data_IF_362737883104
#
_entry.id   IF_362737883104
#
_cell.length_a   1.000
_cell.length_b   1.000
_cell.length_c   1.000
_cell.angle_alpha   90.00
_cell.angle_beta   90.00
_cell.angle_gamma   90.00
#
_symmetry.space_group_name_H-M   'P 1'
#
loop_
_entity.id
_entity.type
_entity.pdbx_description
1 polymer ?
#
# COMPACT_ATOMS: atom_id res chain seq x y z
N UNK A 1 -6.83 85.08 -53.97
CA UNK A 1 -6.86 86.12 -54.45
C UNK A 1 -8.65 86.12 -55.46
N UNK A 2 -9.22 87.06 -55.12
CA UNK A 2 -10.29 87.29 -56.32
C UNK A 2 -11.62 86.73 -55.29
N UNK A 3 -11.95 87.47 -53.96
CA UNK A 3 -13.54 87.75 -54.02
C UNK A 3 -14.58 87.63 -55.09
N UNK A 4 -15.36 87.01 -54.51
CA UNK A 4 -17.04 86.62 -55.35
C UNK A 4 -17.85 87.01 -53.82
N UNK A 5 -18.26 88.28 -52.96
CA UNK A 5 -19.66 88.28 -52.51
C UNK A 5 -20.18 87.78 -53.18
N UNK A 6 -21.45 87.21 -52.72
CA UNK A 6 -22.29 86.53 -53.12
C UNK A 6 -22.95 86.94 -51.83
N UNK A 7 -24.27 87.56 -52.01
CA UNK A 7 -24.75 87.99 -51.04
C UNK A 7 -25.51 86.37 -50.43
N UNK A 8 -25.17 86.39 -49.10
CA UNK A 8 -25.28 85.99 -48.09
C UNK A 8 -27.01 85.89 -48.05
N UNK A 9 -28.38 85.42 -48.66
CA UNK A 9 -29.33 85.63 -47.81
C UNK A 9 -29.33 84.49 -46.91
N UNK A 10 -29.34 85.63 -45.65
CA UNK A 10 -29.61 85.53 -44.33
C UNK A 10 -31.20 84.73 -43.95
N UNK A 11 -32.04 84.44 -44.94
CA UNK A 11 -33.40 83.59 -44.78
C UNK A 11 -33.20 81.70 -45.08
N UNK A 12 -31.88 81.86 -45.47
CA UNK A 12 -31.73 80.01 -46.25
C UNK A 12 -30.96 79.12 -45.50
N UNK A 13 -31.04 79.46 -43.96
CA UNK A 13 -29.58 78.62 -43.43
C UNK A 13 -30.75 77.64 -42.33
N UNK A 14 -30.59 76.78 -42.54
CA UNK A 14 -31.22 75.12 -42.23
C UNK A 14 -30.94 74.35 -41.45
N UNK A 15 -29.68 74.95 -40.79
CA UNK A 15 -28.37 74.16 -40.30
C UNK A 15 -28.77 74.42 -38.87
N UNK A 16 -29.53 75.59 -38.13
CA UNK A 16 -30.03 75.68 -36.91
C UNK A 16 -30.94 74.38 -36.70
N UNK A 17 -31.47 73.75 -37.50
CA UNK A 17 -32.56 72.55 -37.15
C UNK A 17 -32.22 70.99 -36.87
N UNK A 18 -30.40 71.13 -37.19
CA UNK A 18 -29.13 70.32 -37.21
C UNK A 18 -28.09 69.86 -35.50
N UNK A 19 -28.78 71.19 -35.07
CA UNK A 19 -27.86 71.43 -33.86
C UNK A 19 -28.39 70.27 -32.83
N UNK A 20 -27.15 69.98 -31.76
CA UNK A 20 -27.54 69.29 -30.92
C UNK A 20 -28.68 69.31 -29.86
N UNK A 21 -28.49 70.68 -29.62
CA UNK A 21 -29.29 71.39 -28.28
C UNK A 21 -30.71 71.86 -29.18
N UNK A 22 -31.07 71.87 -30.35
CA UNK A 22 -32.41 71.92 -31.04
C UNK A 22 -33.77 71.98 -30.28
N UNK A 23 -34.59 73.30 -29.71
CA UNK A 23 -35.44 73.30 -29.24
C UNK A 23 -36.70 73.82 -30.51
N UNK A 24 -37.74 73.24 -30.51
CA UNK A 24 -39.02 73.31 -31.99
C UNK A 24 -39.30 74.55 -30.72
N UNK A 25 -40.14 74.26 -29.30
CA UNK A 25 -40.64 74.88 -28.38
C UNK A 25 -40.16 76.63 -28.73
N UNK A 26 -38.26 76.85 -28.58
CA UNK A 26 -37.72 77.82 -27.74
C UNK A 26 -37.41 78.80 -29.22
N UNK A 27 -37.48 77.75 -30.55
CA UNK A 27 -37.30 78.61 -31.99
C UNK A 27 -38.57 78.97 -32.24
N UNK A 28 -39.72 78.52 -32.08
CA UNK A 28 -40.90 79.02 -32.55
C UNK A 28 -41.26 80.48 -31.30
N UNK A 29 -40.82 80.38 -30.32
CA UNK A 29 -41.07 81.73 -29.39
C UNK A 29 -40.01 82.57 -30.07
N UNK A 30 -38.95 82.30 -30.41
CA UNK A 30 -37.90 83.02 -31.06
C UNK A 30 -38.39 83.90 -32.40
N UNK A 31 -39.30 83.04 -32.87
CA UNK A 31 -39.22 83.28 -34.51
C UNK A 31 -40.99 84.13 -34.25
N UNK A 32 -41.69 83.59 -33.45
CA UNK A 32 -42.90 84.63 -32.88
C UNK A 32 -42.82 86.02 -32.58
N UNK A 33 -41.73 86.48 -31.55
CA UNK A 33 -40.65 87.63 -31.07
C UNK A 33 -40.08 88.45 -32.20
N UNK A 34 -39.48 87.67 -33.06
CA UNK A 34 -39.29 88.19 -34.41
C UNK A 34 -39.76 88.71 -35.41
N UNK A 35 -41.23 88.40 -35.27
CA UNK A 35 -41.84 88.65 -36.41
C UNK A 35 -42.81 90.13 -35.65
N UNK A 36 -43.54 89.52 -34.72
CA UNK A 36 -44.24 90.72 -34.09
C UNK A 36 -43.28 91.72 -33.47
N UNK A 37 -41.92 91.59 -33.15
CA UNK A 37 -41.64 92.75 -31.93
C UNK A 37 -41.79 92.33 -30.56
N UNK A 38 -41.19 93.12 -29.62
CA UNK A 38 -41.44 92.90 -28.49
C UNK A 38 -42.94 93.49 -27.09
N UNK A 39 -43.12 95.02 -28.50
CA UNK A 39 -44.31 96.09 -27.66
C UNK A 39 -45.26 95.82 -28.43
N UNK A 40 -45.75 95.00 -29.85
CA UNK A 40 -47.18 95.01 -30.10
C UNK A 40 -47.99 94.40 -29.25
N UNK A 41 -49.33 95.24 -28.87
CA UNK A 41 -50.49 94.27 -28.08
C UNK A 41 -51.30 93.14 -29.03
N UNK A 42 -51.06 93.43 -30.32
CA UNK A 42 -51.52 92.65 -31.32
C UNK A 42 -50.73 91.31 -31.98
N UNK A 43 -51.00 90.24 -31.60
CA UNK A 43 -50.80 88.89 -31.93
C UNK A 43 -50.56 88.04 -33.63
N UNK A 44 -49.71 88.74 -34.20
CA UNK A 44 -49.56 87.94 -35.49
C UNK A 44 -48.92 86.61 -35.82
N UNK A 45 -49.92 85.67 -35.85
CA UNK A 45 -49.80 84.20 -36.03
C UNK A 45 -49.44 84.09 -37.74
N UNK A 46 -50.16 84.55 -38.56
CA UNK A 46 -50.20 84.55 -39.77
C UNK A 46 -48.67 84.69 -40.45
N UNK A 47 -47.93 85.70 -40.35
CA UNK A 47 -46.74 86.03 -40.89
C UNK A 47 -45.56 84.66 -40.19
N UNK A 48 -45.45 84.48 -39.31
CA UNK A 48 -44.75 83.40 -38.65
C UNK A 48 -44.57 81.89 -39.21
N UNK A 49 -45.93 81.90 -39.32
CA UNK A 49 -46.80 80.57 -39.97
C UNK A 49 -46.60 80.18 -41.48
N UNK A 50 -46.47 81.61 -41.75
CA UNK A 50 -45.96 81.51 -43.58
C UNK A 50 -44.99 81.44 -44.06
N UNK A 51 -44.17 82.27 -43.02
CA UNK A 51 -43.01 81.67 -43.18
C UNK A 51 -42.05 80.49 -42.62
N UNK A 52 -42.87 79.35 -41.88
CA UNK A 52 -42.51 78.12 -41.80
C UNK A 52 -42.89 77.38 -42.66
N UNK A 53 -44.13 77.66 -43.32
CA UNK A 53 -44.22 76.82 -44.66
C UNK A 53 -43.85 77.00 -45.87
N UNK A 54 -43.28 78.13 -45.97
CA UNK A 54 -42.65 78.65 -47.05
C UNK A 54 -40.95 77.57 -46.67
N UNK A 55 -40.27 77.53 -45.38
CA UNK A 55 -39.13 76.73 -45.17
C UNK A 55 -38.88 75.46 -45.55
N UNK A 56 -40.74 74.82 -45.54
CA UNK A 56 -41.00 73.53 -45.50
C UNK A 56 -40.95 72.69 -46.86
N UNK A 57 -41.88 74.09 -47.99
CA UNK A 57 -41.75 73.76 -49.05
C UNK A 57 -40.26 73.81 -49.92
N UNK A 58 -39.49 74.63 -49.16
CA UNK A 58 -38.07 74.90 -49.93
C UNK A 58 -37.25 73.81 -49.20
N UNK A 59 -37.18 73.38 -48.42
CA UNK A 59 -36.95 71.90 -47.71
C UNK A 59 -37.05 70.80 -48.65
N UNK A 60 -38.76 70.54 -49.00
CA UNK A 60 -39.21 69.51 -49.91
C UNK A 60 -38.70 69.82 -50.93
N UNK A 61 -38.31 70.68 -52.16
CA UNK A 61 -38.03 70.61 -52.87
C UNK A 61 -36.34 71.01 -52.87
N UNK A 62 -36.06 71.32 -51.80
CA UNK A 62 -34.09 70.94 -51.84
C UNK A 62 -34.38 69.40 -51.89
N UNK A 63 -34.54 68.70 -51.09
CA UNK A 63 -34.68 66.98 -51.15
C UNK A 63 -34.87 66.53 -51.99
N UNK A 64 -36.10 67.25 -53.25
CA UNK A 64 -36.33 66.75 -54.31
C UNK A 64 -35.36 66.66 -55.19
N UNK A 65 -34.54 68.04 -55.22
CA UNK A 65 -33.21 68.59 -55.82
C UNK A 65 -32.00 67.69 -55.80
N UNK A 66 -31.75 67.09 -54.88
CA UNK A 66 -30.50 66.70 -54.11
C UNK A 66 -30.94 65.04 -54.28
N UNK A 67 -32.22 64.59 -54.41
CA UNK A 67 -32.61 63.13 -54.88
C UNK A 67 -32.37 62.80 -55.64
N UNK A 68 -32.98 63.80 -56.90
CA UNK A 68 -33.10 63.90 -58.42
C UNK A 68 -31.63 63.94 -59.20
N UNK A 69 -31.14 64.94 -58.30
CA UNK A 69 -29.35 64.84 -58.81
C UNK A 69 -28.14 63.87 -58.34
N UNK A 70 -28.87 62.92 -57.49
CA UNK A 70 -27.66 61.95 -56.69
C UNK A 70 -28.51 61.11 -56.78
N UNK A 71 -29.44 60.61 -57.81
CA UNK A 71 -30.12 59.11 -57.80
C UNK A 71 -29.35 58.19 -58.37
N UNK A 72 -28.67 58.21 -58.86
CA UNK A 72 -27.53 57.50 -59.58
C UNK A 72 -26.75 56.94 -58.52
N UNK A 73 -26.19 58.03 -57.71
CA UNK A 73 -25.27 57.28 -56.58
C UNK A 73 -26.03 56.62 -55.12
N UNK A 74 -27.05 57.34 -55.18
CA UNK A 74 -27.98 56.72 -54.18
C UNK A 74 -28.69 54.89 -54.78
N UNK A 75 -29.00 54.88 -55.85
CA UNK A 75 -29.24 53.64 -56.48
C UNK A 75 -27.50 52.50 -56.47
N UNK A 76 -26.93 53.33 -56.98
CA UNK A 76 -25.55 52.36 -56.60
C UNK A 76 -25.54 51.78 -55.12
N UNK A 77 -25.73 52.92 -54.49
CA UNK A 77 -25.30 52.14 -53.30
C UNK A 77 -26.53 51.49 -52.25
N UNK A 78 -27.68 51.77 -53.22
CA UNK A 78 -28.58 50.38 -52.55
C UNK A 78 -28.76 49.28 -53.43
N UNK A 79 -28.50 49.40 -54.88
CA UNK A 79 -27.68 47.95 -55.51
C UNK A 79 -26.36 47.28 -54.96
N UNK A 80 -25.42 47.87 -54.43
CA UNK A 80 -24.50 47.29 -53.74
C UNK A 80 -24.53 46.30 -52.15
N UNK A 81 -25.48 47.39 -51.32
CA UNK A 81 -26.12 46.96 -50.19
C UNK A 81 -26.84 45.98 -50.27
N UNK A 82 -27.50 45.53 -51.37
CA UNK A 82 -28.50 44.82 -51.83
C UNK A 82 -27.07 43.44 -52.48
N UNK A 83 -26.43 43.89 -53.18
CA UNK A 83 -25.79 42.82 -53.97
C UNK A 83 -24.63 42.15 -52.54
N UNK A 84 -23.89 42.48 -51.61
CA UNK A 84 -23.59 42.49 -49.95
C UNK A 84 -23.93 41.56 -49.80
N UNK A 85 -25.13 41.68 -49.14
CA UNK A 85 -26.24 41.30 -48.73
C UNK A 85 -26.50 39.94 -49.48
N UNK A 86 -26.87 39.83 -50.83
CA UNK A 86 -26.80 38.30 -51.14
C UNK A 86 -26.02 37.75 -51.50
N UNK A 87 -24.50 38.21 -51.45
CA UNK A 87 -23.24 37.33 -51.11
C UNK A 87 -23.26 36.84 -49.69
N UNK A 88 -23.65 37.54 -48.70
CA UNK A 88 -23.77 37.33 -47.49
C UNK A 88 -24.53 35.59 -47.28
N UNK A 89 -25.84 36.27 -47.73
CA UNK A 89 -26.74 35.20 -47.43
C UNK A 89 -26.96 33.71 -48.50
N UNK A 90 -26.29 33.76 -49.36
CA UNK A 90 -26.31 32.65 -50.27
C UNK A 90 -25.06 32.08 -50.62
N UNK A 91 -23.82 33.28 -49.97
CA UNK A 91 -22.44 32.20 -50.16
C UNK A 91 -21.66 31.76 -48.62
N UNK A 92 -21.90 33.29 -48.10
CA UNK A 92 -20.78 33.18 -46.68
C UNK A 92 -21.37 32.15 -45.76
N UNK A 93 -22.88 32.39 -45.35
CA UNK A 93 -23.71 31.73 -44.83
C UNK A 93 -23.75 30.48 -44.63
N UNK A 94 -24.36 29.99 -45.75
CA UNK A 94 -24.18 28.74 -46.14
C UNK A 94 -23.12 27.65 -46.12
N UNK A 95 -22.19 28.31 -46.45
CA UNK A 95 -20.50 28.00 -46.31
C UNK A 95 -20.12 27.78 -45.10
N UNK A 96 -20.65 28.62 -43.94
CA UNK A 96 -20.26 28.72 -42.64
C UNK A 96 -21.12 27.91 -42.01
N UNK A 97 -22.22 27.29 -42.19
CA UNK A 97 -23.03 26.24 -41.91
C UNK A 97 -22.61 24.92 -42.46
N UNK A 98 -21.86 24.97 -43.44
CA UNK A 98 -21.26 24.06 -43.99
C UNK A 98 -20.16 23.04 -43.27
N UNK A 99 -19.44 23.91 -42.68
CA UNK A 99 -18.39 24.31 -41.62
C UNK A 99 -18.44 23.43 -40.58
N UNK A 100 -19.41 24.13 -40.10
CA UNK A 100 -19.90 24.42 -38.04
C UNK A 100 -20.54 22.95 -38.14
N UNK A 101 -21.57 22.37 -39.18
CA UNK A 101 -22.53 21.13 -39.23
C UNK A 101 -21.19 19.55 -38.85
N UNK A 102 -19.95 19.45 -39.26
CA UNK A 102 -18.85 18.81 -38.85
C UNK A 102 -19.08 19.15 -37.73
N UNK A 103 -18.37 20.18 -36.94
CA UNK A 103 -17.68 20.09 -35.68
C UNK A 103 -18.90 19.90 -34.72
N UNK A 104 -19.73 20.50 -34.73
CA UNK A 104 -20.97 20.34 -34.48
C UNK A 104 -21.49 18.83 -34.14
N UNK A 105 -21.03 17.87 -35.40
CA UNK A 105 -21.55 16.31 -35.12
C UNK A 105 -20.07 15.83 -34.75
N UNK A 106 -19.08 16.13 -34.82
CA UNK A 106 -17.75 15.62 -34.12
C UNK A 106 -18.09 15.60 -32.42
N UNK A 107 -18.50 17.09 -32.04
CA UNK A 107 -18.73 16.84 -30.35
C UNK A 107 -19.73 16.41 -30.14
N UNK A 108 -20.58 16.04 -30.65
CA UNK A 108 -22.27 15.18 -30.88
C UNK A 108 -21.74 14.06 -30.70
N UNK A 109 -21.20 13.26 -31.75
CA UNK A 109 -20.81 12.03 -31.37
C UNK A 109 -19.75 11.15 -31.57
N UNK A 110 -18.87 12.19 -30.57
CA UNK A 110 -17.53 11.83 -30.59
C UNK A 110 -17.12 12.45 -29.01
N UNK A 111 -16.98 13.50 -28.59
CA UNK A 111 -16.66 14.52 -27.68
C UNK A 111 -17.96 14.02 -26.57
N UNK A 112 -18.52 14.21 -26.80
CA UNK A 112 -20.14 13.75 -25.52
C UNK A 112 -20.14 12.18 -25.15
N UNK A 113 -20.05 11.49 -26.12
CA UNK A 113 -19.64 9.60 -25.83
C UNK A 113 -18.09 9.47 -25.14
N UNK A 114 -17.30 10.38 -25.50
CA UNK A 114 -15.60 10.58 -24.70
C UNK A 114 -16.06 10.31 -23.34
N UNK A 115 -16.68 12.20 -23.30
CA UNK A 115 -16.50 12.14 -22.06
C UNK A 115 -17.54 11.95 -21.02
N UNK A 116 -18.71 11.02 -21.27
CA UNK A 116 -19.98 9.79 -20.93
C UNK A 116 -18.77 9.03 -19.94
N UNK A 117 -18.10 8.09 -21.38
CA UNK A 117 -17.40 6.76 -21.25
C UNK A 117 -16.00 7.33 -20.17
N UNK A 118 -15.88 8.27 -20.06
CA UNK A 118 -14.77 8.49 -19.19
C UNK A 118 -15.53 8.76 -17.66
N UNK A 119 -16.62 8.98 -17.72
CA UNK A 119 -17.36 9.55 -16.23
C UNK A 119 -17.84 7.91 -15.75
N UNK A 120 -18.29 7.24 -16.92
CA UNK A 120 -18.63 5.58 -16.58
C UNK A 120 -17.10 5.01 -16.01
N UNK A 121 -16.05 5.55 -16.62
CA UNK A 121 -14.85 4.54 -16.42
C UNK A 121 -14.28 4.88 -14.84
N UNK A 122 -14.54 6.38 -14.03
CA UNK A 122 -14.19 6.73 -12.90
C UNK A 122 -14.96 6.03 -12.20
N UNK A 123 -16.28 5.97 -12.69
CA UNK A 123 -17.31 5.26 -11.35
C UNK A 123 -17.07 3.90 -11.09
N UNK A 124 -16.79 3.20 -12.61
CA UNK A 124 -16.50 1.60 -12.10
C UNK A 124 -14.78 1.54 -11.35
N UNK A 125 -13.70 2.28 -11.75
CA UNK A 125 -12.62 2.22 -10.81
C UNK A 125 -13.27 2.49 -9.28
N UNK A 126 -13.81 3.57 -8.96
CA UNK A 126 -14.39 3.64 -7.43
C UNK A 126 -15.23 2.50 -6.71
N UNK A 127 -15.62 1.73 -7.86
CA UNK A 127 -16.83 0.83 -7.31
C UNK A 127 -15.66 -0.70 -7.16
N UNK A 128 -14.43 -0.78 -7.97
CA UNK A 128 -14.25 -1.39 -7.88
C UNK A 128 -12.83 -1.31 -6.58
N UNK A 129 -12.33 -0.65 -6.57
CA UNK A 129 -11.32 -0.12 -5.01
C UNK A 129 -12.28 -0.57 -3.80
N UNK A 130 -13.70 0.21 -3.85
CA UNK A 130 -14.56 0.16 -2.98
C UNK A 130 -14.49 -1.83 -2.78
N UNK A 131 -15.00 -2.42 -4.04
CA UNK A 131 -15.41 -3.35 -3.70
C UNK A 131 -13.93 -4.62 -3.24
N UNK A 132 -12.55 -4.47 -3.58
CA UNK A 132 -11.27 -4.61 -2.89
C UNK A 132 -11.33 -4.42 -1.56
N UNK A 133 -11.11 -2.94 -1.12
CA UNK A 133 -11.33 -3.09 0.32
C UNK A 133 -12.61 -3.86 1.32
N UNK A 134 -13.77 -4.03 0.88
CA UNK A 134 -15.18 -4.08 1.35
C UNK A 134 -14.58 -6.39 1.38
N UNK A 135 -14.11 -6.42 -0.11
CA UNK A 135 -13.32 -8.19 0.15
C UNK A 135 -12.40 -8.29 1.38
N UNK A 136 -11.19 -7.45 1.33
CA UNK A 136 -9.90 -7.45 2.45
C UNK A 136 -10.88 -7.33 3.71
N UNK A 137 -11.32 -6.47 3.95
CA UNK A 137 -12.39 -6.41 5.38
C UNK A 137 -13.00 -7.93 5.86
N UNK A 138 -13.75 -8.43 4.78
CA UNK A 138 -14.35 -9.28 5.08
C UNK A 138 -13.83 -10.13 5.38
N UNK A 139 -12.93 -10.77 4.48
CA UNK A 139 -11.58 -11.39 5.00
C UNK A 139 -11.28 -11.75 6.59
N UNK A 140 -11.06 -10.26 6.32
CA UNK A 140 -10.05 -10.27 7.95
C UNK A 140 -11.30 -10.18 9.31
N UNK A 141 -12.67 -9.94 8.77
CA UNK A 141 -13.33 -10.18 9.68
C UNK A 141 -13.96 -11.14 10.20
N UNK A 142 -13.26 -12.18 8.64
CA UNK A 142 -13.70 -14.23 9.39
C UNK A 142 -12.66 -14.51 9.47
N UNK A 143 -11.42 -14.47 9.56
CA UNK A 143 -10.59 -14.56 9.79
C UNK A 143 -10.22 -14.05 11.86
N UNK A 144 -10.77 -13.47 12.06
CA UNK A 144 -11.20 -12.68 13.37
C UNK A 144 -12.24 -14.08 13.95
N UNK A 145 -13.33 -14.22 13.34
CA UNK A 145 -14.21 -14.45 14.23
C UNK A 145 -14.04 -16.08 14.23
N UNK A 146 -13.66 -16.83 13.09
CA UNK A 146 -12.80 -18.02 13.66
C UNK A 146 -11.53 -18.22 14.53
N UNK A 147 -10.41 -16.95 14.64
CA UNK A 147 -9.69 -16.87 15.57
C UNK A 147 -10.64 -16.76 17.23
N UNK A 148 -11.52 -16.46 16.97
CA UNK A 148 -12.48 -16.20 18.82
C UNK A 148 -13.26 -17.43 18.62
N UNK A 149 -14.38 -18.30 17.95
CA UNK A 149 -14.40 -19.50 18.06
C UNK A 149 -13.20 -20.39 18.41
N UNK A 150 -12.22 -20.43 17.86
CA UNK A 150 -11.37 -21.43 18.33
C UNK A 150 -11.19 -21.05 19.69
N UNK A 151 -10.78 -19.80 19.98
CA UNK A 151 -10.48 -19.32 21.64
C UNK A 151 -11.25 -19.72 22.75
N UNK A 152 -12.70 -19.34 22.44
CA UNK A 152 -13.69 -19.43 22.76
C UNK A 152 -14.10 -20.67 23.42
N UNK A 153 -13.84 -21.65 22.98
CA UNK A 153 -13.97 -23.58 22.91
C UNK A 153 -13.90 -23.57 24.70
N UNK A 154 -14.13 -24.96 24.97
CA UNK A 154 -13.48 -25.67 26.20
C UNK A 154 -12.51 -26.71 26.02
N UNK A 155 -12.48 -26.98 24.83
CA UNK A 155 -11.67 -27.86 24.03
C UNK A 155 -10.53 -27.00 23.65
N UNK A 156 -9.25 -26.87 24.34
CA UNK A 156 -7.90 -26.22 23.76
C UNK A 156 -8.27 -26.45 22.44
N UNK A 157 -8.63 -25.31 21.55
CA UNK A 157 -8.36 -24.65 20.06
C UNK A 157 -7.50 -25.55 19.36
N UNK A 158 -7.71 -26.23 18.11
CA UNK A 158 -6.70 -26.60 16.94
C UNK A 158 -5.94 -25.65 16.75
N UNK A 159 -4.42 -26.26 17.33
CA UNK A 159 -3.06 -25.33 17.93
C UNK A 159 -2.91 -24.55 16.23
N UNK A 160 -2.62 -25.92 15.69
CA UNK A 160 -2.33 -25.88 13.91
C UNK A 160 -2.98 -24.54 13.33
N UNK A 161 -4.45 -24.89 13.25
CA UNK A 161 -5.58 -24.06 12.45
C UNK A 161 -5.37 -22.61 13.09
N UNK A 162 -5.30 -22.78 14.05
CA UNK A 162 -5.15 -21.07 15.25
C UNK A 162 -3.64 -20.25 14.40
N UNK A 163 -2.56 -21.15 14.63
CA UNK A 163 -1.50 -20.52 14.18
C UNK A 163 -1.55 -20.58 12.61
N UNK A 164 -2.16 -21.22 11.90
CA UNK A 164 -2.41 -20.95 10.22
C UNK A 164 -3.13 -19.65 9.94
N UNK A 165 -4.74 -19.61 10.58
CA UNK A 165 -4.96 -18.37 10.49
C UNK A 165 -4.00 -16.68 11.46
N UNK A 166 -3.51 -17.56 12.24
CA UNK A 166 -2.10 -15.92 12.58
C UNK A 166 -1.25 -15.81 11.84
N UNK A 167 -0.93 -16.68 11.54
CA UNK A 167 0.30 -16.95 9.73
C UNK A 167 -0.83 -15.89 8.43
N UNK A 168 -2.01 -15.84 8.33
CA UNK A 168 -2.55 -15.31 7.15
C UNK A 168 -3.14 -14.28 7.66
N UNK A 169 -3.36 -13.33 9.00
CA UNK A 169 -3.67 -12.47 9.17
C UNK A 169 -2.21 -11.42 9.29
N UNK A 170 -1.39 -11.89 9.64
CA UNK A 170 0.07 -11.03 9.57
C UNK A 170 0.75 -10.70 8.11
N UNK A 171 0.48 -11.94 7.27
CA UNK A 171 0.52 -11.73 5.62
C UNK A 171 -0.40 -10.62 5.27
N UNK A 172 -1.39 -10.51 5.80
CA UNK A 172 -2.28 -9.47 5.19
C UNK A 172 -1.87 -8.33 6.06
N UNK A 173 -1.59 -7.95 6.96
CA UNK A 173 -0.48 -6.58 7.50
C UNK A 173 1.18 -6.71 6.75
N UNK A 174 1.54 -8.08 6.65
CA UNK A 174 3.38 -7.68 5.77
C UNK A 174 2.80 -7.27 4.25
N UNK A 175 2.14 -7.32 3.78
CA UNK A 175 1.61 -7.11 2.36
C UNK A 175 1.28 -5.62 2.16
N UNK A 176 1.03 -5.28 2.98
CA UNK A 176 1.12 -3.46 3.09
C UNK A 176 2.57 -2.77 3.27
N UNK A 177 3.33 -3.43 4.48
CA UNK A 177 4.30 -2.79 4.93
C UNK A 177 5.63 -3.28 3.52
N UNK A 178 5.53 -4.16 2.86
CA UNK A 178 6.54 -4.94 2.23
C UNK A 178 6.28 -3.91 0.53
N UNK A 179 4.85 -3.62 0.41
CA UNK A 179 4.74 -2.69 -0.86
C UNK A 179 5.34 -1.18 -0.56
N UNK A 180 5.62 -0.84 0.18
CA UNK A 180 6.46 0.70 0.29
C UNK A 180 7.46 0.82 -0.20
N UNK A 181 7.95 0.27 -1.77
CA UNK A 181 9.11 0.49 -2.43
C UNK A 181 8.19 0.65 -3.87
N UNK A 182 6.98 0.22 -4.46
CA UNK A 182 6.38 0.12 -5.86
C UNK A 182 5.61 0.93 -5.92
N UNK A 183 5.59 2.16 -6.04
CA UNK A 183 4.16 2.85 -6.83
C UNK A 183 3.67 2.11 -6.87
N UNK A 184 2.51 1.35 -6.66
CA UNK A 184 1.30 0.56 -6.95
C UNK A 184 0.57 1.77 -7.23
N UNK A 185 -0.14 1.54 -8.26
CA UNK A 185 -1.45 3.12 -8.36
C UNK A 185 -2.74 2.76 -8.08
N UNK A 186 -2.92 1.76 -7.31
CA UNK A 186 -3.58 1.71 -6.42
C UNK A 186 -3.64 1.34 -4.66
N UNK A 187 -4.52 2.49 -4.45
CA UNK A 187 -4.61 3.37 -3.47
C UNK A 187 -5.47 2.80 -2.33
N UNK A 188 -5.15 1.26 -2.62
CA UNK A 188 -6.16 0.53 -2.04
C UNK A 188 -5.13 -0.08 -0.37
N UNK A 189 -4.76 0.64 0.48
CA UNK A 189 -4.08 0.55 1.63
C UNK A 189 -5.31 -0.28 2.56
N UNK A 190 -4.96 -1.33 3.24
CA UNK A 190 -5.85 -2.44 3.88
C UNK A 190 -5.89 -1.02 5.56
N UNK A 191 -4.70 -0.95 5.48
CA UNK A 191 -4.20 -0.14 6.68
C UNK A 191 -5.68 1.08 7.10
N UNK A 192 -5.92 1.51 5.83
CA UNK A 192 -6.46 2.44 5.87
C UNK A 192 -8.24 2.70 6.88
N UNK A 193 -8.50 1.44 6.58
CA UNK A 193 -9.47 0.76 7.55
C UNK A 193 -9.29 0.99 9.20
N UNK A 194 -9.79 1.64 10.25
CA UNK A 194 -9.46 1.93 11.41
C UNK A 194 -9.84 0.57 12.07
N UNK A 195 -10.76 -0.34 11.67
CA UNK A 195 -10.75 -1.52 12.59
C UNK A 195 -9.47 -2.69 11.99
N UNK A 196 -9.01 -2.64 11.30
CA UNK A 196 -8.06 -4.02 10.78
C UNK A 196 -6.32 -3.01 11.19
N UNK A 197 -6.25 -1.71 11.64
CA UNK A 197 -5.24 -1.07 11.60
C UNK A 197 -5.19 -1.02 13.25
N UNK A 198 -6.30 -0.67 13.85
CA UNK A 198 -5.96 -1.09 15.67
C UNK A 198 -6.12 -2.15 16.38
N UNK A 199 -6.51 -3.56 15.34
CA UNK A 199 -6.60 -4.54 15.60
C UNK A 199 -5.19 -5.00 15.79
N UNK A 200 -4.26 -4.66 15.07
CA UNK A 200 -2.92 -5.12 14.62
C UNK A 200 -1.96 -5.36 16.01
N UNK A 201 -2.04 -4.74 16.81
CA UNK A 201 -1.28 -4.90 18.46
C UNK A 201 -1.62 -5.79 18.93
N UNK A 202 -3.33 -5.42 19.28
CA UNK A 202 -3.78 -7.31 19.54
C UNK A 202 -3.72 -8.40 19.15
N UNK A 203 -3.58 -8.30 17.65
CA UNK A 203 -3.41 -9.76 17.17
C UNK A 203 -1.74 -10.33 17.34
N UNK A 204 -0.64 -8.97 17.47
CA UNK A 204 0.51 -9.23 17.27
C UNK A 204 0.62 -10.13 19.04
N UNK A 205 0.03 -9.39 19.85
CA UNK A 205 0.16 -9.84 21.28
C UNK A 205 -0.03 -10.78 21.89
N UNK A 206 -1.44 -11.41 21.15
CA UNK A 206 -2.04 -12.91 21.34
C UNK A 206 -1.76 -14.05 20.32
N UNK A 207 -1.12 -13.43 19.10
CA UNK A 207 0.11 -14.51 18.56
C UNK A 207 1.31 -14.69 19.20
N UNK A 208 2.00 -13.86 20.09
CA UNK A 208 3.06 -14.01 21.03
C UNK A 208 2.80 -14.42 22.48
N UNK A 209 1.77 -14.73 22.76
CA UNK A 209 1.32 -15.55 23.90
C UNK A 209 0.89 -17.17 23.31
N UNK A 210 0.51 -17.26 22.13
CA UNK A 210 0.12 -18.27 21.59
C UNK A 210 1.38 -19.14 21.22
N UNK A 211 2.77 -18.30 20.70
CA UNK A 211 4.19 -19.18 20.67
C UNK A 211 4.90 -19.60 22.21
N UNK A 212 4.18 -18.46 23.19
CA UNK A 212 5.03 -18.62 24.36
C UNK A 212 4.56 -19.96 24.97
N UNK A 213 2.89 -20.32 24.65
CA UNK A 213 2.18 -21.43 24.93
C UNK A 213 2.58 -22.57 24.35
N UNK A 214 3.37 -22.64 22.81
CA UNK A 214 4.05 -23.49 22.09
C UNK A 214 5.70 -24.44 22.78
N UNK A 215 5.77 -22.74 23.23
CA UNK A 215 6.78 -23.00 23.16
C UNK A 215 6.79 -23.99 24.89
N UNK A 216 6.62 -23.34 26.34
CA UNK A 216 6.18 -23.87 27.14
C UNK A 216 5.72 -25.28 27.31
N UNK A 217 4.87 -25.85 26.02
CA UNK A 217 4.14 -27.12 25.49
C UNK A 217 5.62 -28.29 25.74
N UNK A 218 6.36 -27.37 24.08
CA UNK A 218 7.10 -28.19 23.51
C UNK A 218 8.20 -28.90 24.75
N UNK A 219 8.89 -27.36 26.19
CA UNK A 219 9.94 -27.79 26.46
C UNK A 219 9.08 -29.18 27.72
N UNK A 220 7.95 -29.02 28.31
CA UNK A 220 7.16 -29.73 29.31
C UNK A 220 7.26 -31.23 28.48
N UNK A 221 6.97 -31.42 27.39
CA UNK A 221 6.50 -33.01 26.93
C UNK A 221 8.03 -33.44 25.88
N UNK A 222 9.48 -32.51 25.32
CA UNK A 222 10.39 -32.99 25.35
C UNK A 222 10.97 -33.62 26.74
N UNK A 223 10.64 -32.58 27.62
CA UNK A 223 11.41 -33.07 28.44
C UNK A 223 11.52 -35.00 29.88
N UNK A 224 10.48 -35.13 29.06
CA UNK A 224 9.95 -36.96 29.58
C UNK A 224 10.54 -37.88 28.45
N UNK A 225 11.28 -39.06 28.69
CA UNK A 225 11.07 -39.93 27.57
C UNK A 225 10.16 -40.92 27.58
N UNK A 226 9.22 -40.87 28.12
CA UNK A 226 8.06 -41.66 27.93
C UNK A 226 6.89 -40.83 27.08
N UNK A 227 7.19 -39.17 26.75
CA UNK A 227 5.95 -38.40 26.05
C UNK A 227 7.02 -38.38 24.77
N UNK A 228 7.82 -39.05 24.55
CA UNK A 228 8.57 -38.77 23.03
C UNK A 228 7.65 -40.33 22.27
N UNK A 229 6.81 -40.07 22.22
CA UNK A 229 6.34 -41.42 20.92
C UNK A 229 5.61 -40.88 20.06
N UNK A 230 4.95 -42.15 19.08
CA UNK A 230 3.81 -41.11 18.19
C UNK A 230 2.35 -40.66 18.08
N UNK A 231 2.19 -41.50 19.64
CA UNK A 231 0.71 -41.09 19.74
C UNK A 231 0.86 -40.23 20.86
N UNK A 232 1.56 -39.05 20.74
CA UNK A 232 1.51 -37.37 21.31
C UNK A 232 1.36 -36.46 20.48
N UNK A 233 0.23 -36.43 20.26
CA UNK A 233 -0.59 -35.88 18.85
C UNK A 233 -0.53 -34.25 19.58
N UNK A 234 -0.33 -33.96 20.70
CA UNK A 234 -0.13 -32.53 21.33
C UNK A 234 1.21 -32.29 21.05
N UNK A 235 2.25 -32.90 21.24
CA UNK A 235 3.78 -32.25 20.91
C UNK A 235 3.48 -32.31 19.53
N UNK A 236 3.24 -33.00 18.36
CA UNK A 236 3.43 -32.84 17.20
C UNK A 236 2.42 -31.72 16.86
N UNK A 237 1.49 -31.31 17.18
CA UNK A 237 0.52 -29.93 17.01
C UNK A 237 1.27 -29.00 17.34
N UNK A 238 2.05 -28.84 18.57
CA UNK A 238 2.74 -27.55 19.02
C UNK A 238 4.10 -27.06 18.17
N UNK A 239 4.66 -28.53 17.74
CA UNK A 239 6.11 -28.14 17.12
C UNK A 239 5.56 -27.62 15.20
N UNK A 240 4.46 -28.36 15.28
CA UNK A 240 3.71 -27.94 13.79
C UNK A 240 3.12 -26.69 13.56
N UNK A 241 2.96 -26.04 15.09
CA UNK A 241 2.38 -24.52 14.74
C UNK A 241 3.25 -23.63 15.51
N UNK A 242 4.52 -23.74 16.16
CA UNK A 242 5.42 -23.13 16.18
C UNK A 242 6.20 -23.00 14.59
N UNK A 243 6.98 -23.92 14.42
CA UNK A 243 7.03 -23.93 12.91
C UNK A 243 6.33 -22.94 12.26
N UNK A 244 4.94 -23.12 12.03
CA UNK A 244 3.74 -22.05 11.11
C UNK A 244 3.86 -20.49 12.11
N UNK A 245 4.12 -20.44 12.82
CA UNK A 245 4.33 -18.82 13.67
C UNK A 245 5.32 -18.13 13.33
N UNK A 246 6.73 -19.05 13.58
CA UNK A 246 7.87 -18.38 13.52
C UNK A 246 8.71 -19.39 13.66
N UNK A 247 9.60 -19.46 12.23
CA UNK A 247 10.35 -20.57 12.31
C UNK A 247 11.77 -20.47 12.88
N UNK A 248 12.26 -19.19 13.32
CA UNK A 248 13.30 -18.62 14.46
C UNK A 248 12.93 -19.39 15.55
N UNK A 249 12.15 -19.07 16.32
CA UNK A 249 11.36 -19.63 17.35
C UNK A 249 11.59 -20.79 17.37
N UNK A 250 11.39 -21.73 16.62
CA UNK A 250 10.59 -23.14 16.52
C UNK A 250 12.40 -23.83 16.74
N UNK A 251 13.66 -23.36 15.58
CA UNK A 251 14.74 -23.95 16.06
C UNK A 251 15.07 -24.25 17.28
N UNK A 252 15.12 -22.58 17.92
CA UNK A 252 15.78 -22.22 19.54
C UNK A 252 14.97 -22.85 20.00
N UNK A 253 13.98 -22.85 20.04
CA UNK A 253 13.05 -23.83 21.61
C UNK A 253 13.49 -25.69 20.95
N UNK A 254 13.37 -26.19 19.74
CA UNK A 254 14.12 -27.65 19.75
C UNK A 254 15.33 -27.09 20.20
N UNK A 255 16.35 -26.57 20.27
CA UNK A 255 17.25 -26.60 20.22
C UNK A 255 17.67 -26.90 22.29
N UNK A 256 16.62 -25.73 22.36
CA UNK A 256 17.48 -25.34 23.87
C UNK A 256 16.79 -26.58 24.71
N UNK A 257 15.08 -27.13 24.38
CA UNK A 257 14.24 -27.88 24.49
C UNK A 257 14.57 -29.80 24.67
N UNK A 258 15.72 -30.13 23.64
CA UNK A 258 16.03 -31.75 23.60
C UNK A 258 17.60 -31.31 23.31
N UNK A 259 18.31 -30.74 22.87
CA UNK A 259 19.93 -30.95 22.54
C UNK A 259 20.75 -30.07 23.51
N UNK A 260 20.41 -28.98 24.16
CA UNK A 260 21.08 -28.22 25.48
C UNK A 260 20.75 -28.45 26.40
N UNK A 261 19.43 -29.00 26.86
CA UNK A 261 18.96 -29.51 28.03
C UNK A 261 19.61 -31.08 28.31
N UNK A 262 19.88 -31.88 27.27
CA UNK A 262 20.45 -33.06 27.46
C UNK A 262 21.83 -32.93 27.60
N UNK A 263 22.49 -32.10 26.61
CA UNK A 263 23.98 -31.51 27.13
C UNK A 263 24.20 -31.34 28.31
N UNK A 264 23.90 -30.32 28.95
CA UNK A 264 23.89 -29.60 30.18
C UNK A 264 23.45 -30.66 31.26
N UNK A 265 22.64 -31.91 31.49
CA UNK A 265 22.20 -33.03 31.91
C UNK A 265 22.89 -33.87 32.04
N UNK A 266 23.66 -34.43 31.30
CA UNK A 266 25.27 -35.29 30.96
C UNK A 266 26.45 -34.67 31.48
N UNK A 267 26.33 -33.33 30.30
CA UNK A 267 27.85 -32.72 30.75
C UNK A 267 28.10 -32.49 32.21
N UNK A 268 26.81 -32.09 33.14
CA UNK A 268 26.71 -32.20 34.47
C UNK A 268 27.00 -33.99 35.36
N UNK A 269 26.79 -34.77 34.97
CA UNK A 269 26.88 -35.67 35.14
C UNK A 269 28.32 -36.05 35.05
N UNK A 270 28.86 -35.82 33.71
CA UNK A 270 30.11 -35.77 33.93
C UNK A 270 31.54 -35.04 34.42
N UNK A 271 30.91 -34.09 34.92
CA UNK A 271 31.35 -32.88 35.30
C UNK A 271 31.70 -33.58 36.62
N UNK A 272 30.77 -33.83 37.63
CA UNK A 272 30.62 -34.34 38.80
C UNK A 272 31.30 -36.05 38.91
N UNK A 273 31.82 -36.66 38.00
CA UNK A 273 32.80 -37.75 37.42
C UNK A 273 33.67 -37.66 37.81
N UNK A 274 34.10 -36.57 36.94
CA UNK A 274 35.68 -35.99 36.75
C UNK A 274 36.06 -36.09 37.98
N UNK A 275 35.10 -35.72 39.48
CA UNK A 275 36.36 -35.55 40.72
C UNK A 275 36.02 -36.95 41.38
N UNK A 276 35.68 -37.97 40.89
CA UNK A 276 35.94 -39.27 41.00
C UNK A 276 36.37 -40.46 40.08
N UNK A 277 37.60 -40.33 39.25
CA UNK A 277 37.92 -40.51 37.99
C UNK A 277 37.47 -42.49 38.00
N UNK A 278 37.50 -42.86 39.19
CA UNK A 278 36.84 -44.66 39.00
C UNK A 278 35.96 -44.76 38.71
N UNK A 279 34.62 -43.80 38.46
CA UNK A 279 33.48 -44.01 38.57
C UNK A 279 33.18 -43.74 37.14
N UNK A 280 34.23 -42.67 36.13
CA UNK A 280 33.86 -41.88 35.05
C UNK A 280 33.06 -42.79 33.96
N UNK A 281 33.80 -43.73 33.79
CA UNK A 281 33.36 -44.92 32.79
C UNK A 281 32.27 -45.24 33.25
N UNK A 282 31.79 -46.10 34.07
CA UNK A 282 30.31 -46.61 34.61
C UNK A 282 29.46 -45.33 34.21
N UNK A 283 29.99 -43.84 34.69
CA UNK A 283 28.63 -42.52 34.23
C UNK A 283 28.47 -42.50 32.54
N UNK A 284 29.44 -42.55 31.98
CA UNK A 284 30.21 -41.80 30.92
C UNK A 284 29.18 -43.42 30.21
N UNK A 285 29.57 -44.62 30.44
CA UNK A 285 28.46 -45.80 29.83
C UNK A 285 27.12 -45.26 29.89
N UNK A 286 26.36 -45.08 31.56
CA UNK A 286 25.12 -44.51 31.36
C UNK A 286 24.47 -43.66 30.28
N UNK A 287 25.08 -42.37 30.78
CA UNK A 287 24.99 -41.33 29.22
C UNK A 287 24.65 -41.96 28.53
N UNK A 288 25.79 -42.48 28.01
CA UNK A 288 25.62 -43.04 26.52
C UNK A 288 24.22 -43.69 25.99
N UNK A 289 24.06 -44.60 26.77
CA UNK A 289 22.88 -45.53 26.88
C UNK A 289 21.47 -44.85 26.64
N UNK A 290 21.35 -43.85 28.23
CA UNK A 290 20.38 -42.89 28.14
C UNK A 290 20.08 -42.19 26.81
N UNK A 291 21.12 -41.53 26.43
CA UNK A 291 20.95 -40.30 25.50
C UNK A 291 20.55 -41.37 23.96
N UNK A 292 21.48 -42.21 23.68
CA UNK A 292 20.92 -43.26 22.76
C UNK A 292 19.71 -43.72 22.80
N UNK A 293 18.78 -43.97 23.90
CA UNK A 293 17.61 -44.20 23.91
C UNK A 293 16.42 -43.05 23.62
N UNK A 294 17.08 -41.82 23.99
CA UNK A 294 16.35 -40.61 23.85
C UNK A 294 16.33 -40.38 22.33
N UNK A 295 17.70 -39.88 21.94
CA UNK A 295 17.55 -40.22 20.48
C UNK A 295 17.23 -41.09 19.39
N UNK A 296 17.40 -42.03 19.30
CA UNK A 296 16.53 -43.22 18.87
C UNK A 296 15.13 -42.90 18.61
N UNK A 297 14.32 -42.60 20.38
CA UNK A 297 12.84 -42.27 19.92
C UNK A 297 12.46 -40.82 19.65
N UNK A 298 13.53 -39.68 19.34
CA UNK A 298 13.15 -38.59 19.07
C UNK A 298 12.85 -38.47 17.32
N UNK A 299 14.54 -39.21 17.27
CA UNK A 299 14.72 -39.96 15.49
C UNK A 299 13.08 -40.38 14.71
N UNK A 300 13.23 -41.39 15.51
CA UNK A 300 11.57 -42.07 15.15
C UNK A 300 10.38 -41.39 15.06
N UNK A 301 10.39 -41.05 16.06
CA UNK A 301 8.84 -39.48 16.13
C UNK A 301 9.42 -38.53 14.84
N UNK A 302 10.65 -37.59 14.57
CA UNK A 302 10.35 -37.04 13.81
C UNK A 302 10.59 -37.02 12.34
N UNK A 303 10.78 -38.59 12.25
CA UNK A 303 10.68 -39.20 11.03
C UNK A 303 9.46 -39.39 10.04
N UNK A 304 8.35 -39.85 11.62
CA UNK A 304 7.12 -40.28 11.36
C UNK A 304 6.12 -39.14 10.59
N UNK A 305 6.59 -37.42 11.58
CA UNK A 305 5.84 -36.76 11.98
C UNK A 305 6.22 -35.63 10.63
N UNK A 306 5.23 -35.45 9.96
CA UNK A 306 5.65 -34.54 8.73
C UNK A 306 4.98 -33.49 9.02
N UNK A 307 5.64 -32.16 7.96
CA UNK A 307 5.45 -30.96 7.69
C UNK A 307 4.40 -30.28 7.77
N UNK A 308 3.18 -29.27 8.09
CA UNK A 308 2.42 -28.87 7.17
C UNK A 308 2.46 -28.90 5.73
N UNK A 309 1.83 -29.52 5.26
CA UNK A 309 1.73 -29.78 3.57
C UNK A 309 1.16 -29.09 3.00
N UNK A 310 2.22 -28.41 2.38
CA UNK A 310 2.52 -27.33 1.11
C UNK A 310 2.16 -28.37 -0.08
N UNK A 311 0.90 -27.95 -0.87
CA UNK A 311 0.81 -28.76 -2.41
C UNK A 311 1.92 -29.17 -3.16
N UNK A 312 2.83 -28.45 -3.10
CA UNK A 312 3.92 -28.09 -4.29
C UNK A 312 5.48 -28.25 -3.82
N UNK A 313 5.00 -29.44 -2.13
CA UNK A 313 6.74 -29.87 -2.00
C UNK A 313 6.38 -31.02 -1.63
N UNK A 314 7.72 -31.96 -2.06
CA UNK A 314 7.43 -33.17 -1.41
C UNK A 314 7.71 -33.62 0.19
N UNK A 315 6.70 -34.89 0.96
CA UNK A 315 6.96 -34.68 2.12
C UNK A 315 7.89 -34.67 2.98
N UNK A 316 8.01 -33.21 3.57
CA UNK A 316 9.78 -33.42 4.07
C UNK A 316 9.23 -33.45 5.45
N UNK A 317 9.58 -34.52 6.53
CA UNK A 317 9.12 -34.59 7.87
C UNK A 317 10.01 -33.57 8.46
N UNK A 318 9.91 -33.70 10.21
CA UNK A 318 10.36 -32.38 10.61
C UNK A 318 11.71 -33.12 11.40
N UNK A 319 12.40 -34.34 11.03
CA UNK A 319 13.80 -34.67 11.22
C UNK A 319 14.80 -34.56 9.94
N UNK A 320 14.18 -34.24 8.83
CA UNK A 320 15.04 -33.98 7.63
C UNK A 320 14.98 -32.06 7.53
N UNK A 321 13.99 -31.28 8.05
CA UNK A 321 14.05 -30.06 8.02
C UNK A 321 15.37 -29.70 9.58
N UNK A 322 15.29 -30.22 10.54
CA UNK A 322 16.41 -30.21 11.66
C UNK A 322 18.11 -30.68 11.20
N UNK A 323 17.59 -30.96 10.49
CA UNK A 323 19.03 -31.91 10.13
C UNK A 323 19.84 -31.08 8.92
N UNK A 324 18.74 -30.48 8.13
CA UNK A 324 19.50 -29.87 7.10
C UNK A 324 19.48 -28.30 7.77
N UNK A 325 19.23 -27.91 8.28
CA UNK A 325 19.09 -26.65 9.49
C UNK A 325 20.39 -26.31 9.96
N UNK A 326 20.75 -27.58 10.69
CA UNK A 326 21.73 -28.23 11.75
C UNK A 326 23.37 -28.36 11.03
N UNK A 327 22.98 -28.50 9.44
CA UNK A 327 24.20 -29.43 8.58
C UNK A 327 24.52 -30.66 9.19
N UNK A 328 24.18 -31.11 9.85
CA UNK A 328 23.96 -32.57 10.65
C UNK A 328 24.03 -34.01 9.98
N UNK A 329 24.34 -34.85 10.11
CA UNK A 329 23.94 -36.31 9.70
C UNK A 329 22.77 -36.96 10.60
N UNK A 330 23.02 -36.55 11.98
CA UNK A 330 22.37 -37.38 12.71
C UNK A 330 22.21 -36.47 14.39
N UNK A 331 21.21 -36.47 14.79
CA UNK A 331 21.27 -35.72 16.05
C UNK A 331 21.97 -36.52 17.02
N UNK A 332 21.97 -37.24 17.69
CA UNK A 332 23.13 -38.01 18.29
C UNK A 332 24.48 -37.28 18.14
N UNK A 333 25.03 -37.06 16.48
CA UNK A 333 26.34 -36.84 16.40
C UNK A 333 26.37 -35.15 16.86
N UNK A 334 25.42 -34.53 16.90
CA UNK A 334 25.19 -32.84 17.00
C UNK A 334 25.32 -32.92 18.52
N UNK A 335 24.70 -33.82 19.29
CA UNK A 335 24.50 -34.05 21.04
C UNK A 335 26.23 -33.94 21.76
N UNK A 336 26.68 -35.23 20.57
CA UNK A 336 28.06 -36.04 21.22
C UNK A 336 29.18 -34.65 20.95
N UNK A 337 29.03 -33.56 19.89
CA UNK A 337 30.06 -32.75 19.80
C UNK A 337 29.64 -31.43 20.56
N UNK A 338 28.66 -30.93 20.76
CA UNK A 338 28.12 -30.06 21.98
C UNK A 338 28.99 -30.49 23.61
N UNK A 339 28.50 -31.76 23.79
CA UNK A 339 28.68 -32.38 25.01
C UNK A 339 30.09 -32.20 25.00
N UNK A 340 31.37 -32.91 23.57
CA UNK A 340 32.42 -32.60 24.07
C UNK A 340 32.83 -31.46 24.53
N UNK A 341 32.76 -30.42 23.76
CA UNK A 341 32.61 -28.59 23.71
C UNK A 341 32.57 -28.06 25.22
N UNK A 342 31.12 -28.68 26.09
CA UNK A 342 31.17 -28.31 27.55
C UNK A 342 32.09 -29.04 28.47
N UNK A 343 32.50 -30.80 27.88
CA UNK A 343 33.25 -31.51 28.87
C UNK A 343 34.72 -30.96 28.49
N UNK A 344 35.07 -30.22 27.27
CA UNK A 344 36.26 -29.92 27.57
C UNK A 344 36.92 -28.47 27.91
N UNK A 345 35.78 -27.42 28.29
CA UNK A 345 35.28 -26.48 29.06
C UNK A 345 35.80 -26.65 30.54
N UNK A 346 34.99 -27.76 31.05
CA UNK A 346 35.08 -28.08 32.80
C UNK A 346 36.05 -29.02 32.67
N UNK A 347 36.69 -29.77 32.03
CA UNK A 347 38.18 -29.79 32.26
C UNK A 347 39.20 -29.21 32.27
N UNK A 348 39.22 -28.19 31.58
CA UNK A 348 40.24 -26.84 31.64
C UNK A 348 39.70 -26.33 33.05
N UNK A 349 38.34 -26.19 33.17
CA UNK A 349 38.55 -25.30 34.40
C UNK A 349 38.71 -25.64 35.41
N UNK A 350 38.51 -27.27 35.51
CA UNK A 350 39.19 -28.01 36.53
C UNK A 350 40.79 -28.42 36.64
N UNK A 351 41.53 -28.37 35.67
CA UNK A 351 42.91 -28.42 35.78
C UNK A 351 43.72 -27.37 36.10
N UNK A 352 42.72 -25.85 35.51
CA UNK A 352 43.29 -24.10 35.73
C UNK A 352 43.18 -24.50 37.24
N UNK A 353 42.06 -25.03 38.59
CA UNK A 353 41.88 -24.59 39.34
C UNK A 353 43.34 -25.30 40.40
N UNK A 354 44.00 -26.35 40.01
CA UNK A 354 45.35 -27.01 40.18
C UNK A 354 45.18 -27.86 41.57
N UNK A 355 44.37 -27.99 41.95
CA UNK A 355 43.98 -28.76 43.37
C UNK A 355 43.96 -30.44 43.18
N UNK A 356 43.56 -31.42 44.44
CA UNK A 356 43.51 -32.36 44.25
C UNK A 356 42.87 -33.64 43.19
N UNK A 357 41.76 -32.87 42.41
CA UNK A 357 41.22 -33.13 41.50
C UNK A 357 42.08 -33.35 40.35
N UNK A 358 42.55 -32.48 40.05
CA UNK A 358 43.64 -32.12 39.01
C UNK A 358 44.29 -33.23 38.78
N UNK A 359 45.00 -33.15 40.21
CA UNK A 359 46.69 -34.30 40.21
C UNK A 359 45.93 -35.71 39.89
N UNK A 360 44.66 -35.94 40.73
CA UNK A 360 44.18 -37.07 40.25
C UNK A 360 43.48 -37.70 39.50
N UNK A 361 43.10 -36.58 38.25
CA UNK A 361 42.82 -36.89 36.53
C UNK A 361 44.34 -36.53 36.12
N UNK A 362 45.10 -36.45 36.08
CA UNK A 362 46.46 -36.56 35.42
C UNK A 362 47.12 -37.92 35.59
N UNK A 363 47.00 -38.74 37.13
CA UNK A 363 47.19 -40.19 36.97
C UNK A 363 46.57 -40.98 36.63
N UNK A 364 45.05 -40.51 36.79
CA UNK A 364 44.18 -41.66 35.61
C UNK A 364 43.72 -41.20 34.15
N UNK A 365 44.42 -40.20 33.77
CA UNK A 365 44.32 -39.57 32.11
C UNK A 365 44.59 -40.87 31.27
N UNK A 366 45.88 -41.73 31.40
CA UNK A 366 45.81 -42.62 30.40
C UNK A 366 44.89 -43.65 30.28
N UNK A 367 44.42 -44.03 31.90
CA UNK A 367 43.26 -45.27 31.62
C UNK A 367 42.22 -44.33 30.86
N UNK A 368 41.83 -43.53 31.25
CA UNK A 368 40.24 -43.20 30.51
C UNK A 368 40.46 -42.85 29.38
N UNK A 369 41.88 -42.45 28.40
CA UNK A 369 41.82 -42.51 27.35
C UNK A 369 41.77 -44.14 26.64
N UNK A 370 42.30 -44.61 27.45
CA UNK A 370 42.05 -46.35 26.60
C UNK A 370 41.01 -46.91 26.86
N UNK A 371 40.13 -46.59 27.87
CA UNK A 371 38.66 -46.88 28.13
C UNK A 371 38.11 -46.78 27.30
N UNK A 372 38.00 -45.32 26.79
CA UNK A 372 36.95 -44.74 25.93
C UNK A 372 37.66 -45.41 24.75
N UNK A 373 38.70 -45.22 24.26
CA UNK A 373 39.21 -46.03 22.84
C UNK A 373 38.55 -47.53 22.65
N UNK A 374 38.54 -48.09 23.49
CA UNK A 374 38.04 -49.89 23.47
C UNK A 374 36.20 -49.64 23.41
N UNK A 375 36.13 -48.57 23.78
CA UNK A 375 34.22 -48.93 24.51
C UNK A 375 33.44 -48.22 23.17
N UNK A 376 33.71 -47.08 22.44
CA UNK A 376 33.20 -45.91 21.54
C UNK A 376 33.60 -46.34 20.02
N UNK A 377 32.52 -45.52 19.18
CA UNK A 377 32.73 -46.13 17.88
C UNK A 377 33.62 -44.96 17.34
N UNK A 378 34.34 -44.65 16.61
CA UNK A 378 34.97 -43.77 15.89
C UNK A 378 34.88 -42.23 16.11
N UNK A 379 33.89 -41.86 15.44
CA UNK A 379 33.34 -40.55 15.53
C UNK A 379 33.00 -40.07 16.97
N UNK A 380 32.16 -40.86 17.79
CA UNK A 380 31.93 -40.48 19.22
C UNK A 380 33.66 -40.35 20.22
N UNK A 381 34.11 -41.51 19.81
CA UNK A 381 35.38 -41.56 20.27
C UNK A 381 36.22 -40.13 19.91
N UNK A 382 36.22 -39.71 19.06
CA UNK A 382 37.44 -38.78 18.40
C UNK A 382 37.16 -37.49 19.44
N UNK A 383 35.40 -37.04 19.16
CA UNK A 383 35.19 -36.10 20.02
C UNK A 383 35.78 -35.91 21.54
N UNK A 384 35.42 -36.85 22.50
CA UNK A 384 35.57 -37.12 24.07
C UNK A 384 37.08 -37.64 23.98
N UNK A 385 37.88 -37.89 23.22
CA UNK A 385 39.44 -38.08 23.07
C UNK A 385 40.07 -35.99 22.91
N UNK A 386 39.56 -35.38 22.20
CA UNK A 386 39.73 -34.46 22.52
C UNK A 386 39.99 -33.50 23.22
N UNK A 387 38.48 -33.72 24.01
CA UNK A 387 38.20 -33.11 25.23
C UNK A 387 39.35 -33.57 26.69
N UNK A 388 39.09 -34.97 26.42
CA UNK A 388 40.48 -35.57 27.35
C UNK A 388 41.55 -35.59 27.13
N UNK A 389 42.58 -34.83 26.30
CA UNK A 389 43.48 -34.68 26.17
C UNK A 389 43.87 -33.10 26.76
N UNK A 390 42.89 -32.38 26.73
CA UNK A 390 42.99 -31.37 27.89
C UNK A 390 43.68 -31.40 29.31
N UNK A 391 43.46 -32.91 29.78
CA UNK A 391 43.50 -32.81 31.60
C UNK A 391 45.55 -32.72 31.34
N UNK A 392 46.09 -33.26 29.83
CA UNK A 392 47.56 -33.40 29.84
C UNK A 392 47.91 -31.84 29.06
N UNK A 393 47.47 -31.28 28.58
CA UNK A 393 47.49 -29.63 28.04
C UNK A 393 48.12 -29.25 29.45
N UNK A 394 49.31 -28.18 29.25
CA UNK A 394 50.15 -27.40 30.20
C UNK A 394 50.10 -26.17 30.13
#
# INVERSE_FOLDING_TARGET
>A
MSSNGSQRNELEDFEAYLEPDFDAGNFANSLLISTNGHDNTILDLQTPLKKLKYDLVELDKRMKLISSTNYESLTSNFTQIEQYRTILQDRINPHLDTINKPFERIRKEVIEPYDDAVRLNNALKNIHQTLELLRTTSFFIFIIQQLEELQGGVTSGDVVKTSRLYSQLMNLYDSVTSNGGVKSDHNNNVMSIKLIRDYRATAITRRQSLIHECSMTINSETSRSSSLNLKNIKLYNHLQALYILDVKEFYQIFDKSTMQRQVSTSGNQLSKALQSPRNFMAILSEVQESNAAYFDKLDEVLTKWNLPHDSNKPDENFLMLVLSYYKTESLSLLFWQKLAQQLKRNIVATMARGGPIAKNLKVYSQGLKTSVEEKFGEQIKSNILDALSMIDYK
#
